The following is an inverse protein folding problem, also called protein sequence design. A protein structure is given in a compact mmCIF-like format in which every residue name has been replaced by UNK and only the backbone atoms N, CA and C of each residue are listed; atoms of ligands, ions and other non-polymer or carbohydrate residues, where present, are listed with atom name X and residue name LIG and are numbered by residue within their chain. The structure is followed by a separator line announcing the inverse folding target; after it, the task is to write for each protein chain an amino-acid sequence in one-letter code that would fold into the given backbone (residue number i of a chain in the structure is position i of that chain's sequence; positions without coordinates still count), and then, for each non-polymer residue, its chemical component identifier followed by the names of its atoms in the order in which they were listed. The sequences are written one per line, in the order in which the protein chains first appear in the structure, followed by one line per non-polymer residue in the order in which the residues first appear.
data_IF_044779055207
#
_entry.id   IF_044779055207
#
_cell.length_a   1.000
_cell.length_b   1.000
_cell.length_c   1.000
_cell.angle_alpha   90.00
_cell.angle_beta   90.00
_cell.angle_gamma   90.00
#
_symmetry.space_group_name_H-M   'P 1'
#
loop_
_entity.id
_entity.type
_entity.pdbx_description
1 polymer ?
#
# COMPACT_ATOMS: atom_id res chain seq x y z
N UNK A 1 3.87 81.70 -24.76
CA UNK A 1 1.98 81.37 -23.63
C UNK A 1 1.53 80.55 -24.27
N UNK A 2 1.52 79.78 -23.54
CA UNK A 2 0.50 78.16 -23.45
C UNK A 2 -0.41 78.26 -22.68
N UNK A 3 -1.85 78.41 -23.55
CA UNK A 3 -3.26 78.17 -22.71
C UNK A 3 -3.14 77.00 -21.40
N UNK A 4 -3.59 77.42 -20.09
CA UNK A 4 -4.16 77.11 -19.61
C UNK A 4 -5.51 76.15 -19.10
N UNK A 5 -6.03 75.07 -19.06
CA UNK A 5 -6.61 74.46 -19.40
C UNK A 5 -7.15 73.95 -17.63
N UNK A 6 -7.57 73.83 -16.37
CA UNK A 6 -8.07 73.34 -15.79
C UNK A 6 -9.53 72.64 -15.90
N UNK A 7 -9.06 70.89 -15.85
CA UNK A 7 -10.66 70.12 -15.53
C UNK A 7 -10.67 69.72 -14.11
N UNK A 8 -12.10 70.28 -14.20
CA UNK A 8 -13.02 69.61 -13.06
C UNK A 8 -12.77 68.11 -13.05
N UNK A 9 -12.07 67.80 -11.58
CA UNK A 9 -12.41 66.52 -11.02
C UNK A 9 -13.51 66.39 -10.48
N UNK A 10 -14.77 65.37 -10.07
CA UNK A 10 -15.44 65.52 -9.43
C UNK A 10 -15.42 64.82 -8.07
N UNK A 11 -15.05 65.28 -6.96
CA UNK A 11 -14.89 64.60 -5.79
C UNK A 11 -15.84 63.55 -5.37
N UNK A 12 -15.59 62.45 -5.75
CA UNK A 12 -16.27 60.87 -5.29
C UNK A 12 -15.12 60.02 -5.15
N UNK A 13 -14.12 60.17 -4.60
CA UNK A 13 -13.31 58.92 -3.83
C UNK A 13 -13.54 57.97 -3.03
N UNK A 14 -14.54 57.69 -2.47
CA UNK A 14 -15.06 56.71 -1.26
C UNK A 14 -13.66 55.55 -1.15
N UNK A 15 -13.11 55.95 0.13
CA UNK A 15 -12.35 54.93 0.36
C UNK A 15 -12.82 53.28 0.26
N UNK A 16 -12.91 52.73 -0.73
CA UNK A 16 -12.26 50.99 -0.88
C UNK A 16 -11.34 50.79 -0.26
N UNK A 17 -11.40 50.53 1.34
CA UNK A 17 -10.36 49.80 1.86
C UNK A 17 -10.07 48.13 1.47
N UNK A 18 -9.32 48.11 1.26
CA UNK A 18 -8.84 46.99 0.31
C UNK A 18 -8.85 46.02 1.48
N UNK A 19 -9.58 44.82 1.32
CA UNK A 19 -9.75 43.66 2.11
C UNK A 19 -8.02 43.55 2.59
N UNK A 20 -7.47 43.37 3.91
CA UNK A 20 -5.99 42.59 4.60
C UNK A 20 -6.38 41.16 3.93
N UNK A 21 -5.32 41.01 3.15
CA UNK A 21 -4.97 39.77 2.93
C UNK A 21 -4.36 39.17 3.73
N UNK A 22 -5.08 38.47 4.91
CA UNK A 22 -3.87 38.15 6.03
C UNK A 22 -3.75 36.37 5.22
N UNK A 23 -2.22 36.45 5.24
CA UNK A 23 -1.33 35.24 3.75
C UNK A 23 -1.98 33.99 5.35
N UNK A 24 -2.21 33.51 4.87
CA UNK A 24 -2.33 31.69 5.40
C UNK A 24 -1.28 31.88 6.42
N UNK A 25 -1.85 30.98 7.62
CA UNK A 25 -0.54 31.42 8.71
C UNK A 25 0.21 29.40 7.81
N UNK A 26 1.45 29.66 7.86
CA UNK A 26 2.22 28.23 7.03
C UNK A 26 1.37 27.01 8.02
N UNK A 27 0.99 26.32 6.51
CA UNK A 27 0.21 24.71 7.37
C UNK A 27 1.63 24.49 8.50
N UNK A 28 0.87 23.31 9.69
CA UNK A 28 1.80 22.97 9.90
C UNK A 28 2.61 22.12 9.21
N UNK A 29 3.98 21.90 9.39
CA UNK A 29 4.99 20.91 8.37
C UNK A 29 4.28 19.20 8.75
N UNK A 30 4.22 18.85 7.56
CA UNK A 30 3.28 17.52 7.61
C UNK A 30 4.56 16.91 7.99
N UNK A 31 4.83 15.98 8.97
CA UNK A 31 5.45 14.80 9.70
C UNK A 31 4.82 13.89 9.09
N UNK A 32 4.44 13.64 7.38
CA UNK A 32 3.85 12.53 7.41
C UNK A 32 5.55 11.19 7.21
N UNK A 33 4.83 10.25 7.94
CA UNK A 33 5.81 9.24 7.61
C UNK A 33 5.93 8.73 6.42
N UNK A 34 7.21 8.29 5.62
CA UNK A 34 7.32 7.85 4.54
C UNK A 34 8.10 7.03 4.44
N UNK A 35 6.75 5.61 4.02
CA UNK A 35 7.42 4.71 3.83
C UNK A 35 7.90 3.83 2.31
N UNK A 36 8.23 2.87 2.67
CA UNK A 36 9.32 2.78 0.85
C UNK A 36 8.27 2.27 0.27
N UNK A 37 8.20 2.49 -1.22
CA UNK A 37 7.28 1.56 -1.99
C UNK A 37 7.33 0.60 -2.07
N UNK A 38 5.97 -0.06 -1.72
CA UNK A 38 6.37 -1.94 -1.89
C UNK A 38 6.86 -2.53 -3.08
N UNK A 39 7.40 -3.56 -2.33
CA UNK A 39 8.08 -4.16 -3.80
C UNK A 39 6.72 -4.95 -4.46
N UNK A 40 7.50 -5.21 -5.91
CA UNK A 40 6.61 -6.19 -6.82
C UNK A 40 6.63 -7.19 -6.46
N UNK A 41 5.59 -8.19 -6.45
CA UNK A 41 5.13 -9.31 -6.24
C UNK A 41 4.63 -10.53 -7.50
N UNK A 42 5.76 -11.40 -7.71
CA UNK A 42 4.81 -11.88 -8.71
C UNK A 42 4.56 -13.71 -8.81
N UNK A 43 4.61 -14.16 -7.27
CA UNK A 43 4.06 -15.23 -6.54
C UNK A 43 5.02 -16.45 -6.26
N UNK A 44 6.15 -15.92 -6.11
CA UNK A 44 7.35 -17.03 -6.34
C UNK A 44 8.08 -17.78 -5.17
N UNK A 45 7.73 -16.97 -4.44
CA UNK A 45 8.44 -17.42 -2.57
C UNK A 45 7.25 -16.46 -1.83
N UNK A 46 6.67 -17.70 -0.69
CA UNK A 46 5.84 -17.28 0.18
C UNK A 46 6.43 -16.69 1.58
N UNK A 47 8.05 -16.17 1.80
CA UNK A 47 8.57 -15.01 2.07
C UNK A 47 8.24 -13.79 1.55
N UNK A 48 8.13 -13.64 0.34
CA UNK A 48 7.94 -12.31 -0.60
C UNK A 48 6.68 -12.42 -0.40
N UNK A 49 5.66 -13.16 -0.08
CA UNK A 49 4.10 -12.95 -0.40
C UNK A 49 4.38 -12.36 0.88
N UNK A 50 4.55 -12.87 2.32
CA UNK A 50 4.59 -12.17 3.45
C UNK A 50 4.50 -10.43 3.40
N UNK A 51 6.39 -10.76 3.48
CA UNK A 51 6.81 -9.25 3.46
C UNK A 51 5.77 -7.99 2.38
N UNK A 52 5.00 -8.94 1.30
CA UNK A 52 4.76 -7.80 0.30
C UNK A 52 3.46 -7.66 0.99
N UNK A 53 2.30 -8.78 1.37
CA UNK A 53 0.91 -7.94 2.10
C UNK A 53 1.32 -7.26 3.46
N UNK A 54 2.60 -7.58 3.92
CA UNK A 54 2.92 -6.71 5.07
C UNK A 54 3.23 -5.14 4.65
N UNK A 55 3.69 -5.03 3.63
CA UNK A 55 4.10 -3.67 3.12
C UNK A 55 2.88 -3.10 2.48
N UNK A 56 1.62 -3.71 1.52
CA UNK A 56 0.51 -3.05 1.64
C UNK A 56 -0.47 -2.88 2.96
N UNK A 57 -0.14 -3.51 4.04
CA UNK A 57 -1.08 -3.39 5.08
C UNK A 57 -0.48 -1.98 6.11
N UNK A 58 0.66 -1.79 5.72
CA UNK A 58 1.56 -0.84 6.88
C UNK A 58 1.25 0.33 5.49
N UNK A 59 0.87 0.02 4.66
CA UNK A 59 0.56 1.16 3.70
C UNK A 59 -0.74 1.67 4.03
N UNK A 60 -1.74 1.10 3.84
CA UNK A 60 -3.16 1.32 4.21
C UNK A 60 -3.29 1.78 5.31
N UNK A 61 -2.20 1.71 6.58
CA UNK A 61 -2.58 1.87 8.06
C UNK A 61 -1.78 2.92 8.01
N UNK A 62 -0.91 3.30 7.51
CA UNK A 62 -0.39 4.92 7.53
C UNK A 62 -0.58 5.56 6.95
N UNK A 63 -1.47 5.61 5.60
CA UNK A 63 -2.09 6.61 4.96
C UNK A 63 -3.00 6.20 4.10
N UNK A 64 -4.58 6.55 5.82
CA UNK A 64 -5.91 6.09 5.57
C UNK A 64 -6.36 6.88 4.52
N UNK A 65 -5.92 8.33 4.82
CA UNK A 65 -6.96 9.39 3.80
C UNK A 65 -6.53 8.69 2.32
N UNK A 66 -5.65 8.05 1.95
CA UNK A 66 -5.42 7.96 0.64
C UNK A 66 -6.06 6.71 0.24
N UNK A 67 -6.11 5.55 0.98
CA UNK A 67 -7.08 4.25 0.99
C UNK A 67 -8.03 4.23 2.29
N UNK A 68 -9.44 5.12 1.97
CA UNK A 68 -10.20 5.13 2.98
C UNK A 68 -11.42 4.04 2.93
N UNK A 69 -11.30 3.08 1.42
CA UNK A 69 -12.37 1.90 0.95
C UNK A 69 -11.39 0.72 1.34
N UNK A 70 -11.87 -0.34 0.89
CA UNK A 70 -11.57 -1.26 0.79
C UNK A 70 -10.87 -1.92 -0.67
N UNK A 71 -11.47 -1.14 -1.17
CA UNK A 71 -11.71 -1.02 -2.82
C UNK A 71 -9.84 0.00 -3.43
N UNK A 72 -9.39 0.62 -2.50
CA UNK A 72 -8.48 1.40 -2.79
C UNK A 72 -7.39 0.50 -2.24
N UNK A 73 -7.64 -0.06 -1.21
CA UNK A 73 -6.70 -0.97 -0.39
C UNK A 73 -6.43 -2.20 -1.73
N UNK A 74 -7.37 -2.68 -2.20
CA UNK A 74 -7.18 -4.03 -3.07
C UNK A 74 -6.18 -3.30 -4.18
N UNK A 75 -7.05 -2.24 -5.10
CA UNK A 75 -5.93 -1.21 -5.74
C UNK A 75 -4.50 -0.91 -5.57
N UNK A 76 -4.30 -0.90 -4.53
CA UNK A 76 -3.28 -0.61 -4.33
C UNK A 76 -2.09 -2.05 -4.06
N UNK A 77 -2.70 -3.43 -3.29
CA UNK A 77 -2.15 -4.54 -3.67
C UNK A 77 -1.89 -5.09 -5.08
N UNK A 78 -3.02 -5.05 -5.94
CA UNK A 78 -2.63 -5.27 -7.21
C UNK A 78 -1.88 -4.50 -8.31
N UNK A 79 -2.07 -3.26 -7.51
CA UNK A 79 -1.06 -2.08 -8.39
C UNK A 79 0.33 -2.57 -8.33
N UNK A 80 0.66 -3.52 -7.81
CA UNK A 80 2.32 -4.57 -7.08
C UNK A 80 2.43 -5.67 -7.68
N UNK A 81 1.35 -6.24 -8.20
CA UNK A 81 1.08 -7.68 -8.70
C UNK A 81 1.50 -7.77 -9.89
N UNK A 82 2.86 -8.71 -10.28
CA UNK A 82 3.26 -8.76 -11.52
C UNK A 82 2.89 -10.52 -12.36
N UNK A 83 3.53 -10.86 -13.20
CA UNK A 83 3.37 -11.87 -14.15
C UNK A 83 2.03 -12.58 -14.00
N UNK A 84 1.99 -13.84 -13.00
CA UNK A 84 0.96 -14.86 -12.59
C UNK A 84 0.60 -13.96 -11.70
N UNK A 85 0.60 -13.26 -11.08
CA UNK A 85 -0.06 -12.73 -9.67
C UNK A 85 -1.12 -11.36 -10.71
N UNK A 86 -0.37 -10.95 -11.29
CA UNK A 86 -1.20 -9.65 -12.44
C UNK A 86 -2.61 -10.52 -12.57
N UNK A 87 -2.37 -11.67 -13.63
CA UNK A 87 -3.52 -12.57 -14.32
C UNK A 87 -4.36 -12.74 -13.22
N UNK A 88 -3.59 -13.84 -11.99
CA UNK A 88 -4.65 -13.82 -11.00
C UNK A 88 -5.56 -12.84 -10.10
N UNK A 89 -5.17 -11.78 -10.49
CA UNK A 89 -5.74 -10.81 -9.73
C UNK A 89 -6.83 -9.67 -9.95
N UNK A 90 -6.78 -10.35 -11.79
CA UNK A 90 -7.45 -9.85 -12.51
C UNK A 90 -8.79 -9.34 -11.84
N UNK A 91 -9.82 -10.77 -11.45
CA UNK A 91 -11.35 -10.85 -11.15
C UNK A 91 -11.19 -9.47 -10.19
N UNK A 92 -10.22 -9.45 -9.48
CA UNK A 92 -10.43 -8.11 -7.96
C UNK A 92 -10.23 -6.52 -8.68
N UNK A 93 -9.14 -6.75 -9.78
CA UNK A 93 -9.59 -5.41 -10.54
C UNK A 93 -10.55 -4.77 -11.02
N UNK A 94 -10.91 -5.74 -11.80
CA UNK A 94 -12.65 -5.67 -12.55
C UNK A 94 -13.71 -5.31 -11.26
N UNK A 95 -13.70 -5.65 -10.38
CA UNK A 95 -14.61 -4.97 -9.51
C UNK A 95 -14.72 -3.75 -8.70
N UNK A 96 -13.05 -3.94 -8.48
CA UNK A 96 -12.87 -2.27 -8.26
C UNK A 96 -13.04 -1.24 -9.07
N UNK A 97 -12.92 -1.40 -10.87
CA UNK A 97 -13.44 -0.57 -11.64
C UNK A 97 -14.89 -0.52 -12.06
N UNK A 98 -15.44 -1.43 -11.59
CA UNK A 98 -17.00 -1.56 -11.81
C UNK A 98 -17.60 -1.22 -10.86
N UNK A 99 -16.79 -0.46 -9.54
CA UNK A 99 -17.53 0.12 -8.43
C UNK A 99 -18.03 -1.13 -7.66
N UNK A 100 -18.14 -2.21 -7.56
CA UNK A 100 -18.65 -3.55 -7.16
C UNK A 100 -18.33 -3.59 -5.34
N UNK A 101 -18.90 -4.36 -4.77
CA UNK A 101 -18.21 -4.63 -3.28
C UNK A 101 -16.74 -5.82 -3.19
N UNK A 102 -16.03 -5.27 -3.04
CA UNK A 102 -14.90 -5.78 -2.51
C UNK A 102 -14.38 -5.86 -1.20
N UNK A 103 -14.01 -6.57 -0.56
CA UNK A 103 -13.51 -6.42 1.00
C UNK A 103 -12.16 -6.96 1.37
N UNK A 104 -11.58 -5.82 1.96
CA UNK A 104 -9.99 -6.51 1.30
C UNK A 104 -9.19 -7.24 2.30
N UNK A 105 -10.49 -7.84 3.50
CA UNK A 105 -10.32 -8.79 4.20
C UNK A 105 -10.09 -10.23 3.23
N UNK A 106 -10.93 -10.18 2.86
CA UNK A 106 -11.69 -11.33 1.52
C UNK A 106 -10.33 -11.68 0.11
N UNK A 107 -10.05 -10.46 0.13
CA UNK A 107 -8.97 -10.71 -0.80
C UNK A 107 -7.84 -11.03 -0.13
N UNK A 108 -7.02 -11.03 1.22
CA UNK A 108 -6.52 -11.77 1.79
C UNK A 108 -6.50 -12.68 1.71
N UNK A 109 -7.27 -13.41 2.73
CA UNK A 109 -7.62 -14.81 2.48
C UNK A 109 -7.41 -15.93 1.12
N UNK A 110 -7.80 -14.96 -0.03
CA UNK A 110 -7.87 -15.80 -0.90
C UNK A 110 -5.96 -16.11 -1.63
N UNK A 111 -5.29 -14.82 -1.17
CA UNK A 111 -4.11 -14.68 -1.29
C UNK A 111 -3.42 -15.29 -0.34
N UNK A 112 -3.80 -15.67 0.62
CA UNK A 112 -2.71 -16.51 1.66
C UNK A 112 -3.69 -17.99 1.21
N UNK A 113 -4.40 -18.61 0.67
CA UNK A 113 -4.77 -20.01 0.29
C UNK A 113 -4.06 -19.58 -1.34
N UNK A 114 -3.58 -19.01 -2.09
CA UNK A 114 -3.10 -19.16 -3.18
C UNK A 114 -1.43 -19.24 -3.34
N UNK A 115 -0.96 -18.31 -2.45
CA UNK A 115 0.22 -18.09 -2.19
C UNK A 115 1.04 -18.70 -1.15
N UNK A 116 0.63 -18.98 -0.28
CA UNK A 116 0.96 -19.65 1.09
C UNK A 116 1.32 -20.90 1.52
N UNK A 117 -0.31 -21.39 1.56
CA UNK A 117 -0.50 -22.98 1.47
C UNK A 117 0.23 -23.67 0.87
N UNK A 118 -0.02 -23.36 -0.41
CA UNK A 118 0.38 -24.56 -1.63
C UNK A 118 1.66 -24.61 -1.41
N UNK A 119 3.16 -24.06 -1.33
CA UNK A 119 4.44 -23.96 -0.64
C UNK A 119 4.71 -24.48 0.64
N UNK A 120 4.16 -24.22 1.22
CA UNK A 120 4.57 -24.87 3.00
C UNK A 120 4.43 -26.39 2.69
N UNK A 121 3.38 -26.68 1.94
CA UNK A 121 3.19 -28.57 1.82
C UNK A 121 4.12 -28.82 0.42
N UNK A 122 4.11 -28.27 -0.03
CA UNK A 122 5.24 -29.00 -1.03
C UNK A 122 6.58 -28.84 -0.67
N UNK A 123 6.92 -27.63 0.18
CA UNK A 123 8.59 -27.84 0.59
C UNK A 123 8.55 -28.92 1.53
N UNK A 124 7.73 -28.49 2.55
CA UNK A 124 7.87 -29.74 3.05
C UNK A 124 7.65 -31.26 3.07
N UNK A 125 6.85 -31.50 1.75
CA UNK A 125 7.40 -32.91 1.31
C UNK A 125 8.06 -32.86 0.68
N UNK A 126 9.33 -31.89 0.12
CA UNK A 126 10.35 -32.28 -1.05
C UNK A 126 11.51 -32.03 -0.13
N UNK A 127 11.18 -31.43 0.65
CA UNK A 127 12.31 -30.98 2.20
C UNK A 127 12.32 -32.13 3.11
N UNK A 128 11.71 -32.52 4.00
CA UNK A 128 11.80 -33.42 4.78
C UNK A 128 11.97 -34.95 4.46
N UNK A 129 12.24 -35.65 3.27
CA UNK A 129 13.35 -36.68 3.21
C UNK A 129 14.28 -36.59 2.42
N UNK A 130 14.75 -35.05 2.40
CA UNK A 130 15.96 -35.08 2.32
C UNK A 130 17.28 -34.29 3.45
N UNK A 131 15.76 -34.29 4.64
CA UNK A 131 17.23 -33.79 6.21
C UNK A 131 17.86 -35.38 6.17
N UNK A 132 19.10 -34.96 6.64
CA UNK A 132 19.80 -36.38 7.34
C UNK A 132 20.30 -35.44 8.39
N UNK A 133 20.56 -35.94 9.68
CA UNK A 133 21.39 -35.20 10.66
C UNK A 133 22.53 -35.33 10.87
N UNK A 134 23.32 -34.69 9.89
CA UNK A 134 24.82 -34.89 9.75
C UNK A 134 25.37 -34.21 10.40
N UNK A 135 25.17 -33.35 10.84
CA UNK A 135 25.61 -31.89 12.31
C UNK A 135 24.91 -31.91 13.61
N UNK A 136 25.79 -30.68 13.98
CA UNK A 136 25.19 -30.41 15.30
C UNK A 136 23.43 -30.57 16.05
N UNK A 137 23.07 -30.60 16.16
CA UNK A 137 21.55 -30.63 17.15
C UNK A 137 21.20 -29.64 16.98
N UNK A 138 21.45 -28.82 17.51
CA UNK A 138 21.06 -26.70 17.21
C UNK A 138 21.33 -26.77 15.52
N UNK A 139 21.93 -26.69 14.75
CA UNK A 139 21.96 -26.90 13.41
C UNK A 139 20.39 -27.29 12.59
N UNK A 140 20.71 -28.56 12.97
CA UNK A 140 19.35 -29.55 12.50
C UNK A 140 17.91 -29.00 12.80
N UNK A 141 18.02 -28.66 14.36
CA UNK A 141 16.88 -27.78 15.09
C UNK A 141 16.02 -26.17 13.94
N UNK A 142 17.65 -25.60 13.73
CA UNK A 142 17.30 -24.40 12.78
C UNK A 142 17.04 -25.25 11.32
N UNK A 143 17.08 -25.42 10.72
CA UNK A 143 16.73 -26.14 9.73
C UNK A 143 15.09 -26.67 9.73
N UNK A 144 14.84 -27.39 10.49
CA UNK A 144 13.41 -28.34 10.94
C UNK A 144 12.28 -27.60 11.75
N UNK A 145 12.61 -26.02 12.16
CA UNK A 145 11.33 -25.45 12.92
C UNK A 145 10.84 -24.94 11.70
N UNK A 146 11.28 -24.45 10.63
CA UNK A 146 9.96 -23.49 9.78
C UNK A 146 9.06 -24.97 8.74
N UNK A 147 9.76 -26.03 9.31
CA UNK A 147 8.69 -27.16 8.64
C UNK A 147 7.74 -27.60 9.52
N UNK A 148 7.88 -27.40 10.49
CA UNK A 148 7.04 -27.94 11.76
C UNK A 148 5.59 -27.16 12.20
N UNK A 149 5.76 -25.67 12.11
CA UNK A 149 4.70 -24.81 11.96
C UNK A 149 3.22 -24.61 11.64
N UNK A 150 3.05 -26.27 12.02
CA UNK A 150 1.30 -26.18 12.11
C UNK A 150 0.88 -27.14 12.52
N UNK A 151 0.82 -28.01 13.41
CA UNK A 151 0.81 -29.19 14.05
C UNK A 151 1.25 -28.91 15.36
N UNK A 152 0.52 -28.63 16.20
CA UNK A 152 0.38 -28.87 18.01
C UNK A 152 -1.18 -28.47 18.32
N UNK A 153 -2.35 -29.70 18.66
CA UNK A 153 -3.10 -29.59 19.39
C UNK A 153 -3.66 -28.36 20.33
#
# INVERSE_FOLDING_TARGET
MPVSYCSKVPAKFVYLRCPVHQNPAPAPASNHIVLPKPQPFDGTCVAAAEAFFGQIGLHAITYPERFPTNASKVALAVSFMKDYTATWSQPYLDKVFNGEMVVFKHFLNHCESSFFDHNLRHCAKVGLPKMRQTGTMLAYMQDFNPHTCTQWP
#
